data_IF_787429449806
#
_entry.id   IF_787429449806
#
_cell.length_a   1.000
_cell.length_b   1.000
_cell.length_c   1.000
_cell.angle_alpha   90.00
_cell.angle_beta   90.00
_cell.angle_gamma   90.00
#
_symmetry.space_group_name_H-M   'P 1'
#
loop_
_entity.id
_entity.type
_entity.pdbx_description
1 polymer ?
#
# COMPACT_ATOMS: atom_id res chain seq x y z
N UNK A 1 -79.56 21.32 14.25
CA UNK A 1 -78.71 21.20 12.75
C UNK A 1 -76.93 20.93 13.66
N UNK A 2 -76.49 19.88 13.19
CA UNK A 2 -75.05 19.25 13.94
C UNK A 2 -74.19 19.01 12.71
N UNK A 3 -73.41 20.09 12.92
CA UNK A 3 -71.98 19.70 12.26
C UNK A 3 -70.79 18.35 12.15
N UNK A 4 -70.46 17.88 11.07
CA UNK A 4 -69.71 16.58 11.68
C UNK A 4 -68.56 17.19 11.21
N UNK A 5 -67.68 17.46 11.88
CA UNK A 5 -66.26 17.99 11.31
C UNK A 5 -65.28 16.55 10.89
N UNK A 6 -65.21 16.36 10.31
CA UNK A 6 -64.05 15.14 9.55
C UNK A 6 -62.60 15.44 9.96
N UNK A 7 -61.94 14.64 11.14
CA UNK A 7 -60.65 15.27 11.01
C UNK A 7 -59.76 13.81 10.23
N UNK A 8 -59.03 14.22 9.22
CA UNK A 8 -58.51 13.61 8.19
C UNK A 8 -57.04 13.08 9.20
N UNK A 9 -56.56 12.50 9.46
CA UNK A 9 -55.54 11.47 9.59
C UNK A 9 -54.17 11.62 8.60
N UNK A 10 -53.38 11.87 8.74
CA UNK A 10 -52.34 12.14 7.63
C UNK A 10 -51.73 11.13 8.46
N UNK A 11 -51.39 9.95 7.84
CA UNK A 11 -50.00 9.03 7.98
C UNK A 11 -49.14 9.61 7.44
N UNK A 12 -47.91 10.33 8.02
CA UNK A 12 -46.65 10.56 7.74
C UNK A 12 -45.86 8.92 7.51
N UNK A 13 -45.53 8.45 6.65
CA UNK A 13 -44.84 7.42 5.95
C UNK A 13 -43.45 7.46 6.44
N UNK A 14 -42.61 7.61 7.34
CA UNK A 14 -41.45 7.87 7.74
C UNK A 14 -40.42 6.66 6.91
N UNK A 15 -39.75 7.39 5.92
CA UNK A 15 -38.89 6.42 5.44
C UNK A 15 -37.67 5.38 6.20
N UNK A 16 -38.11 4.37 6.00
CA UNK A 16 -37.03 3.28 7.21
C UNK A 16 -35.50 3.47 6.77
N UNK A 17 -34.50 4.29 7.58
CA UNK A 17 -33.21 4.29 7.42
C UNK A 17 -32.71 2.54 7.11
N UNK A 18 -32.28 2.45 6.26
CA UNK A 18 -31.60 1.06 5.89
C UNK A 18 -30.77 0.76 6.83
N UNK A 19 -30.95 -0.57 7.73
CA UNK A 19 -30.03 -0.93 8.61
C UNK A 19 -29.01 -0.99 8.13
N UNK A 20 -27.71 -0.40 8.91
CA UNK A 20 -26.43 -0.93 9.09
C UNK A 20 -26.24 -2.13 8.53
N UNK A 21 -25.35 -2.78 7.72
CA UNK A 21 -25.47 -4.00 7.53
C UNK A 21 -24.28 -4.08 8.73
N UNK A 22 -24.62 -5.17 9.88
CA UNK A 22 -23.38 -5.20 10.63
C UNK A 22 -23.14 -6.75 10.72
N UNK A 23 -21.39 -6.57 9.82
CA UNK A 23 -20.33 -7.52 9.96
C UNK A 23 -19.46 -7.79 9.49
N UNK A 24 -18.37 -8.39 9.53
CA UNK A 24 -17.23 -7.97 8.23
C UNK A 24 -17.68 -9.46 7.30
N UNK A 25 -16.59 -8.89 6.15
CA UNK A 25 -16.38 -9.77 5.09
C UNK A 25 -15.18 -9.76 4.72
N UNK A 26 -15.03 -10.59 3.55
CA UNK A 26 -13.73 -11.14 3.21
C UNK A 26 -14.08 -10.45 1.83
N UNK A 27 -12.77 -9.60 1.08
CA UNK A 27 -12.20 -9.62 -0.46
C UNK A 27 -11.03 -10.46 -0.96
N UNK A 28 -11.83 -10.38 -2.27
CA UNK A 28 -10.61 -11.57 -2.87
C UNK A 28 -10.63 -11.32 -3.94
N UNK A 29 -9.55 -11.22 -4.85
CA UNK A 29 -8.90 -11.06 -6.08
C UNK A 29 -7.56 -11.29 -6.45
N UNK A 30 -7.34 -10.64 -7.76
CA UNK A 30 -6.14 -10.47 -8.36
C UNK A 30 -5.99 -9.19 -9.17
N UNK A 31 -4.70 -9.03 -9.45
CA UNK A 31 -4.12 -8.06 -10.36
C UNK A 31 -3.22 -8.53 -11.72
N UNK A 32 -3.48 -8.00 -12.67
CA UNK A 32 -2.95 -8.76 -13.78
C UNK A 32 -2.79 -7.24 -14.53
N UNK A 33 -1.34 -7.39 -15.60
CA UNK A 33 -1.55 -6.43 -16.58
C UNK A 33 -1.51 -7.13 -18.32
N UNK A 34 -2.60 -5.95 -18.42
CA UNK A 34 -2.82 -6.05 -20.05
C UNK A 34 -1.96 -5.32 -21.18
N UNK A 35 -1.89 -5.94 -22.17
CA UNK A 35 -1.20 -5.16 -23.14
C UNK A 35 0.53 -5.78 -22.97
N UNK A 36 1.60 -4.95 -23.95
CA UNK A 36 2.91 -5.04 -23.10
C UNK A 36 3.37 -5.00 -22.42
N UNK A 37 4.21 -5.00 -21.29
CA UNK A 37 4.78 -4.55 -20.13
C UNK A 37 6.02 -3.66 -20.42
N UNK A 38 5.97 -2.85 -19.80
CA UNK A 38 7.05 -1.50 -19.48
C UNK A 38 8.32 -2.34 -19.92
N UNK A 39 9.16 -1.59 -21.19
CA UNK A 39 10.56 -1.95 -20.64
C UNK A 39 10.84 -1.60 -18.99
N UNK A 40 11.48 -2.01 -18.58
CA UNK A 40 12.36 -1.58 -17.55
C UNK A 40 13.74 -1.73 -17.39
N UNK A 41 14.43 -0.49 -17.91
CA UNK A 41 15.84 -0.23 -17.96
C UNK A 41 16.98 -1.05 -16.79
N UNK A 42 17.90 -1.67 -16.98
CA UNK A 42 18.69 -2.06 -16.42
C UNK A 42 19.31 -1.05 -15.94
N UNK A 43 20.38 -1.08 -14.72
CA UNK A 43 21.03 -0.30 -13.83
C UNK A 43 22.34 -1.13 -13.59
N UNK A 44 23.32 -0.21 -13.70
CA UNK A 44 24.67 -0.52 -13.31
C UNK A 44 25.07 0.53 -12.09
N UNK A 45 26.16 -0.58 -11.32
CA UNK A 45 26.56 0.05 -10.17
C UNK A 45 27.49 0.89 -10.91
N UNK A 46 27.96 2.18 -10.74
CA UNK A 46 29.15 3.09 -11.03
C UNK A 46 30.46 3.32 -9.83
N UNK A 47 29.72 2.47 -8.43
CA UNK A 47 30.42 3.02 -7.24
C UNK A 47 30.78 1.67 -7.02
N UNK A 48 31.80 1.21 -5.53
CA UNK A 48 31.34 0.26 -4.34
C UNK A 48 31.26 -1.69 -5.65
N UNK A 49 31.71 -1.35 -6.37
CA UNK A 49 31.70 -2.41 -7.33
C UNK A 49 32.01 -4.52 -6.97
N UNK A 50 32.48 -4.22 -5.47
CA UNK A 50 33.08 -5.44 -5.12
C UNK A 50 31.70 -5.86 -4.08
N UNK A 51 30.78 -4.89 -3.66
CA UNK A 51 29.71 -4.78 -3.05
C UNK A 51 28.78 -5.14 -3.69
N UNK A 52 28.48 -4.23 -4.75
CA UNK A 52 27.39 -3.53 -5.66
C UNK A 52 27.28 -4.60 -6.56
N UNK A 53 28.50 -5.68 -7.07
CA UNK A 53 28.49 -5.56 -8.50
C UNK A 53 28.79 -4.89 -9.57
N UNK A 54 29.61 -5.34 -10.85
CA UNK A 54 29.35 -4.49 -11.95
C UNK A 54 28.91 -5.25 -12.85
N UNK A 55 27.84 -6.50 -13.01
CA UNK A 55 26.94 -6.56 -13.99
C UNK A 55 26.46 -5.60 -14.10
N UNK A 56 25.20 -5.33 -15.08
CA UNK A 56 24.33 -5.11 -15.35
C UNK A 56 22.87 -5.94 -14.81
N UNK A 57 21.95 -5.20 -13.46
CA UNK A 57 20.83 -6.04 -13.45
C UNK A 57 19.54 -5.12 -14.09
N UNK A 58 18.39 -6.16 -14.06
CA UNK A 58 16.75 -5.33 -14.09
C UNK A 58 16.32 -4.88 -12.97
N UNK A 59 16.05 -3.98 -12.73
CA UNK A 59 15.16 -3.14 -11.80
C UNK A 59 14.11 -4.04 -11.11
N UNK A 60 13.41 -5.02 -10.11
CA UNK A 60 12.51 -5.26 -10.05
C UNK A 60 11.46 -4.87 -9.70
N UNK A 61 11.46 -3.35 -10.04
CA UNK A 61 10.11 -2.43 -10.11
C UNK A 61 9.43 -3.17 -10.80
N UNK A 62 9.09 -4.38 -11.57
CA UNK A 62 7.63 -5.16 -12.18
C UNK A 62 8.07 -6.23 -12.11
N UNK A 63 7.08 -6.76 -11.39
CA UNK A 63 7.63 -8.72 -11.65
C UNK A 63 6.38 -9.04 -11.60
N UNK A 64 6.31 -9.86 -12.86
CA UNK A 64 5.22 -10.35 -13.93
C UNK A 64 5.45 -12.10 -13.71
N UNK A 65 4.21 -12.89 -13.12
CA UNK A 65 4.35 -14.19 -12.72
C UNK A 65 3.41 -14.83 -14.41
N UNK A 66 2.47 -15.64 -13.83
CA UNK A 66 2.38 -16.56 -15.31
C UNK A 66 0.67 -16.18 -15.81
N UNK A 67 0.40 -15.37 -17.21
CA UNK A 67 -0.25 -14.61 -17.48
C UNK A 67 -0.28 -13.70 -17.39
N UNK A 68 0.42 -12.76 -17.06
CA UNK A 68 1.13 -11.28 -16.71
C UNK A 68 0.40 -10.91 -15.17
N UNK A 69 0.13 -11.77 -14.07
CA UNK A 69 -0.30 -11.50 -12.96
C UNK A 69 0.90 -10.69 -12.59
N UNK A 70 0.58 -9.28 -11.98
CA UNK A 70 1.41 -8.45 -10.89
C UNK A 70 1.65 -8.92 -9.63
N UNK A 71 3.09 -9.14 -9.06
CA UNK A 71 3.63 -9.53 -8.09
C UNK A 71 3.28 -8.22 -7.18
N UNK A 72 3.83 -8.41 -5.87
CA UNK A 72 3.76 -6.48 -5.20
C UNK A 72 3.14 -5.63 -5.36
N UNK A 73 1.90 -5.73 -6.10
CA UNK A 73 1.14 -4.58 -5.99
C UNK A 73 0.28 -4.43 -4.68
N UNK A 74 0.05 -3.03 -3.88
CA UNK A 74 -0.35 -2.49 -3.12
C UNK A 74 -1.88 -2.66 -3.11
N UNK A 75 -2.72 -3.39 -2.71
CA UNK A 75 -4.00 -3.10 -2.34
C UNK A 75 -4.77 -3.00 -0.77
N UNK A 76 -5.67 -1.99 -1.00
CA UNK A 76 -5.96 -1.17 0.16
C UNK A 76 -7.03 -0.76 -0.10
N UNK A 77 -7.93 -0.08 1.62
CA UNK A 77 -9.44 0.65 1.46
C UNK A 77 -8.73 1.84 1.69
N UNK A 78 -9.25 2.68 1.17
CA UNK A 78 -8.98 4.11 0.93
C UNK A 78 -9.84 4.86 2.81
N UNK A 79 -9.58 5.75 2.95
CA UNK A 79 -9.50 6.24 4.63
C UNK A 79 -10.90 6.80 5.28
N UNK A 80 -12.29 6.38 4.40
CA UNK A 80 -13.53 6.81 4.44
C UNK A 80 -14.09 5.40 5.78
N UNK A 81 -13.35 5.02 5.71
CA UNK A 81 -13.46 3.81 7.71
C UNK A 81 -12.78 4.33 8.61
N UNK A 82 -13.40 5.47 9.31
CA UNK A 82 -12.93 6.11 10.63
C UNK A 82 -13.46 5.62 11.85
N UNK A 83 -13.77 4.10 11.88
CA UNK A 83 -14.17 3.20 13.00
C UNK A 83 -13.52 2.03 13.09
N UNK A 84 -12.35 1.44 12.46
CA UNK A 84 -11.89 0.56 12.75
C UNK A 84 -10.50 0.93 13.43
N UNK A 85 -10.89 0.18 14.67
CA UNK A 85 -9.81 0.07 16.25
C UNK A 85 -8.59 -0.83 15.81
N UNK A 86 -7.43 -0.24 15.05
CA UNK A 86 -6.28 -1.22 15.13
C UNK A 86 -6.18 -1.93 16.22
N UNK A 87 -5.59 -3.50 16.66
CA UNK A 87 -5.15 -3.80 17.62
C UNK A 87 -4.22 -3.12 17.70
N UNK A 88 -3.66 -2.71 19.27
CA UNK A 88 -2.35 -2.00 19.53
C UNK A 88 -1.27 -2.91 18.22
N UNK A 89 0.20 -2.18 18.04
CA UNK A 89 1.15 -2.69 16.88
C UNK A 89 1.80 -3.45 17.93
N UNK A 90 1.99 -4.63 18.58
CA UNK A 90 2.55 -5.67 19.31
C UNK A 90 3.48 -6.25 18.40
N UNK A 91 3.91 -6.39 17.19
CA UNK A 91 4.57 -6.90 16.26
C UNK A 91 6.12 -6.33 16.41
N UNK A 92 6.94 -6.46 15.61
CA UNK A 92 8.64 -6.33 15.61
C UNK A 92 8.26 -5.12 14.60
N UNK A 93 9.41 -4.03 14.84
CA UNK A 93 9.33 -3.20 13.79
C UNK A 93 9.72 -3.57 12.34
N UNK A 94 8.88 -2.53 11.44
CA UNK A 94 9.59 -2.68 9.94
C UNK A 94 10.70 -2.14 10.33
N UNK A 95 11.40 -3.27 9.29
CA UNK A 95 12.77 -2.68 8.63
C UNK A 95 12.70 -2.71 7.20
N UNK A 96 13.97 -1.83 7.08
CA UNK A 96 14.56 -1.50 5.39
C UNK A 96 15.61 -1.76 5.56
N UNK A 97 16.24 -2.80 4.64
CA UNK A 97 17.74 -3.06 4.60
C UNK A 97 18.34 -2.89 3.96
N UNK A 98 19.47 -2.22 3.61
CA UNK A 98 20.48 -1.96 2.94
C UNK A 98 21.34 -3.17 2.31
N UNK A 99 21.53 -4.21 1.60
CA UNK A 99 21.53 -5.57 1.53
C UNK A 99 21.46 -5.97 -0.29
N UNK A 100 23.03 -5.65 -0.63
CA UNK A 100 23.72 -6.02 -1.82
C UNK A 100 23.48 -4.57 -2.98
N UNK A 101 23.57 -3.91 -2.22
CA UNK A 101 23.02 -2.43 -2.97
C UNK A 101 21.46 -2.27 -3.09
N UNK A 102 20.86 -3.03 -2.75
CA UNK A 102 19.23 -3.11 -2.64
C UNK A 102 18.29 -2.78 -1.32
N UNK A 103 17.32 -2.02 -2.00
CA UNK A 103 16.41 -1.84 -0.16
C UNK A 103 15.55 -3.15 -0.24
N UNK A 104 15.67 -4.04 0.95
CA UNK A 104 14.91 -5.51 1.07
C UNK A 104 14.18 -4.95 2.49
N UNK A 105 12.94 -5.00 2.54
CA UNK A 105 11.74 -5.64 1.00
C UNK A 105 12.09 -4.35 0.59
N UNK A 106 11.68 -4.33 -1.14
CA UNK A 106 11.41 -3.61 -1.87
C UNK A 106 10.06 -2.85 -1.69
N UNK A 107 8.99 -3.47 -1.37
CA UNK A 107 7.52 -3.36 -1.12
C UNK A 107 7.00 -3.81 0.54
N UNK A 108 6.87 -2.64 1.23
CA UNK A 108 6.23 -3.47 2.42
C UNK A 108 5.52 -2.56 2.52
N UNK A 109 3.91 -3.14 3.50
CA UNK A 109 3.26 -2.57 4.42
C UNK A 109 3.38 -2.24 5.96
N UNK A 110 2.99 -1.03 6.07
CA UNK A 110 3.07 -0.94 7.54
C UNK A 110 2.07 0.22 8.15
N UNK A 111 2.04 -0.51 9.57
CA UNK A 111 0.91 0.27 10.27
C UNK A 111 1.26 1.66 10.47
N UNK A 112 0.63 2.65 10.16
CA UNK A 112 0.51 3.87 10.94
C UNK A 112 0.98 3.96 12.17
N UNK A 113 2.13 5.41 12.50
CA UNK A 113 2.20 5.19 14.21
C UNK A 113 3.36 4.09 14.46
N UNK A 114 3.58 3.03 13.98
CA UNK A 114 4.43 1.79 13.65
C UNK A 114 6.39 2.37 13.68
N UNK A 115 7.10 1.84 13.95
CA UNK A 115 8.73 2.04 13.90
C UNK A 115 8.85 1.56 12.42
N UNK A 116 9.88 1.93 11.89
CA UNK A 116 10.51 1.74 10.80
C UNK A 116 12.35 1.56 11.00
N UNK A 117 12.79 0.62 10.84
CA UNK A 117 14.40 0.54 10.95
C UNK A 117 14.74 0.59 10.11
N UNK A 118 15.93 1.59 9.69
CA UNK A 118 16.44 1.70 8.79
C UNK A 118 17.77 1.11 8.82
N UNK A 119 18.25 -0.27 8.19
CA UNK A 119 19.93 -1.14 8.09
C UNK A 119 20.42 -0.56 7.30
N UNK A 120 21.70 -0.81 7.34
CA UNK A 120 22.25 -1.35 6.58
C UNK A 120 23.63 -2.69 6.80
N UNK A 121 23.20 -3.45 6.18
CA UNK A 121 24.19 -4.84 5.74
C UNK A 121 25.16 -4.81 5.03
N UNK A 122 25.42 -3.68 4.55
CA UNK A 122 26.53 -3.62 3.37
C UNK A 122 27.74 -3.00 4.20
N UNK A 123 28.81 -3.70 3.71
CA UNK A 123 30.31 -3.11 4.27
C UNK A 123 30.48 -1.49 3.70
N UNK A 124 29.54 -0.70 2.95
CA UNK A 124 29.95 0.28 2.36
C UNK A 124 28.44 1.48 2.88
N UNK A 125 29.42 2.53 2.68
CA UNK A 125 28.37 3.81 3.06
C UNK A 125 27.09 3.71 2.20
N UNK A 126 26.07 3.77 2.69
CA UNK A 126 24.79 4.28 1.75
C UNK A 126 24.24 5.68 2.53
N UNK A 127 23.09 5.88 1.83
CA UNK A 127 22.45 7.14 1.97
C UNK A 127 20.78 6.51 1.74
N UNK A 128 19.93 6.73 3.11
CA UNK A 128 18.51 6.84 2.34
C UNK A 128 17.69 7.96 2.56
N UNK A 129 17.15 8.51 1.36
CA UNK A 129 16.10 9.55 1.60
C UNK A 129 14.69 8.82 1.23
N UNK A 130 14.30 8.86 2.60
CA UNK A 130 12.49 9.32 2.63
C UNK A 130 11.71 10.22 1.89
N UNK A 131 10.50 9.83 1.33
CA UNK A 131 9.78 11.03 1.02
C UNK A 131 8.37 10.79 0.99
N UNK A 132 7.41 11.38 1.32
CA UNK A 132 6.23 10.93 1.18
C UNK A 132 5.42 11.38 0.17
N UNK A 133 4.84 10.63 -0.78
CA UNK A 133 4.16 10.41 -2.29
C UNK A 133 2.63 11.25 -2.31
N UNK A 134 2.54 11.42 -0.49
CA UNK A 134 1.19 11.85 -0.97
C UNK A 134 1.19 13.41 -0.57
N UNK A 135 -0.04 13.91 -1.03
CA UNK A 135 0.05 15.60 -1.12
C UNK A 135 -0.53 15.98 -2.49
N UNK A 136 -0.94 17.06 -2.20
CA UNK A 136 -1.23 17.95 -3.68
C UNK A 136 0.01 19.10 -4.53
N UNK A 137 1.10 19.08 -3.28
CA UNK A 137 1.94 19.62 -3.67
C UNK A 137 3.46 19.28 -4.05
N UNK A 138 2.93 17.79 -4.60
CA UNK A 138 4.14 16.78 -4.84
C UNK A 138 4.72 16.01 -3.66
N UNK A 139 5.75 15.36 -3.71
CA UNK A 139 6.80 14.52 -2.43
C UNK A 139 7.44 15.21 -1.62
N UNK A 140 7.26 14.47 -0.50
CA UNK A 140 7.88 15.83 0.65
C UNK A 140 9.00 15.21 1.31
N UNK A 141 9.94 15.39 1.50
CA UNK A 141 11.19 14.67 2.21
C UNK A 141 10.89 14.50 3.86
N UNK A 142 10.76 13.51 4.32
CA UNK A 142 10.52 13.18 5.61
C UNK A 142 12.12 12.60 6.61
N UNK A 143 12.70 12.21 5.29
CA UNK A 143 13.96 12.17 6.20
C UNK A 143 14.99 12.00 5.15
N UNK A 144 16.32 12.30 5.59
CA UNK A 144 17.84 11.82 4.19
C UNK A 144 18.57 11.21 6.03
N UNK A 145 19.32 10.29 5.80
CA UNK A 145 20.15 10.01 6.41
C UNK A 145 21.16 8.98 5.87
N UNK A 146 22.53 8.92 6.32
CA UNK A 146 23.58 7.82 6.16
C UNK A 146 23.65 6.69 7.03
N UNK A 147 24.00 6.07 6.29
CA UNK A 147 24.15 4.76 6.89
C UNK A 147 25.64 4.24 6.85
N UNK A 148 26.49 4.07 7.88
CA UNK A 148 28.42 3.95 7.23
C UNK A 148 28.83 3.25 7.41
N UNK A 149 27.91 2.17 7.39
CA UNK A 149 28.75 0.61 7.77
C UNK A 149 27.79 -0.41 8.01
N UNK A 150 28.14 -1.60 7.88
CA UNK A 150 27.85 -2.91 8.04
C UNK A 150 26.94 -3.23 10.21
N UNK A 151 26.00 -3.39 9.76
CA UNK A 151 25.03 -3.37 10.96
C UNK A 151 24.74 -2.32 11.83
N UNK A 152 24.97 -0.96 10.64
CA UNK A 152 24.35 0.11 11.56
C UNK A 152 22.39 0.11 11.11
N UNK A 153 21.98 0.74 12.24
CA UNK A 153 20.44 0.63 12.51
C UNK A 153 20.16 2.28 13.29
N UNK A 154 18.92 2.57 12.48
CA UNK A 154 18.69 3.58 13.04
C UNK A 154 16.53 3.80 13.12
N UNK A 155 16.28 3.61 13.88
CA UNK A 155 14.82 3.51 14.48
C UNK A 155 13.89 4.85 14.13
N UNK A 156 13.21 4.82 13.38
CA UNK A 156 12.53 6.11 13.26
C UNK A 156 10.85 5.56 13.53
N UNK A 157 10.03 6.67 14.22
CA UNK A 157 9.17 6.67 14.20
C UNK A 157 7.89 6.88 13.38
N UNK A 158 7.08 6.36 12.53
CA UNK A 158 6.70 6.35 11.80
C UNK A 158 5.32 7.46 11.80
N UNK A 159 4.68 8.60 11.76
CA UNK A 159 3.60 9.14 11.90
C UNK A 159 2.58 8.27 11.50
N UNK A 160 1.63 8.98 12.68
CA UNK A 160 -0.11 8.17 12.64
C UNK A 160 -0.55 9.04 11.38
N UNK A 161 -0.41 8.45 10.55
CA UNK A 161 -0.96 8.76 9.05
C UNK A 161 -2.49 8.68 9.11
N UNK A 162 -3.40 9.47 9.27
CA UNK A 162 -4.93 9.33 9.28
C UNK A 162 -5.57 8.98 7.66
N UNK A 163 -4.78 8.86 6.66
CA UNK A 163 -4.76 8.16 5.59
C UNK A 163 -3.98 7.21 4.62
N UNK A 164 -4.26 6.25 4.34
CA UNK A 164 -3.21 5.78 3.17
C UNK A 164 -2.06 6.22 2.80
N UNK A 165 -0.85 6.13 3.20
CA UNK A 165 0.07 6.98 2.58
C UNK A 165 0.82 6.03 2.54
N UNK A 166 2.11 6.50 0.67
CA UNK A 166 3.59 5.72 0.31
C UNK A 166 4.33 6.53 0.62
N UNK A 167 5.00 6.31 1.15
CA UNK A 167 6.55 6.62 1.39
C UNK A 167 7.42 5.87 0.36
N UNK A 168 8.87 6.86 -0.65
CA UNK A 168 9.81 5.87 -1.59
C UNK A 168 11.00 6.19 -0.87
N UNK A 169 11.08 5.30 -0.25
CA UNK A 169 13.21 5.48 -0.28
C UNK A 169 13.54 5.18 -1.24
N UNK A 170 14.63 5.98 -1.43
CA UNK A 170 15.97 5.97 -2.42
C UNK A 170 16.82 6.41 -2.26
N UNK A 171 18.18 5.63 -2.52
CA UNK A 171 19.40 5.60 -2.63
C UNK A 171 19.47 6.95 -3.25
N UNK A 172 20.86 7.43 -2.25
CA UNK A 172 21.55 8.40 -2.85
C UNK A 172 23.29 8.51 -2.81
N UNK A 173 24.25 9.37 -2.48
CA UNK A 173 25.75 8.47 -2.82
C UNK A 173 26.10 7.83 -4.03
N UNK A 174 26.02 8.18 -4.77
CA UNK A 174 25.59 7.40 -5.93
C UNK A 174 25.26 6.10 -5.92
N UNK A 175 23.90 5.82 -5.49
CA UNK A 175 23.44 4.17 -5.56
C UNK A 175 22.16 4.52 -5.70
N UNK A 176 21.53 5.55 -6.68
CA UNK A 176 20.21 6.08 -7.01
C UNK A 176 19.49 5.10 -7.57
N UNK A 177 19.75 4.15 -8.12
CA UNK A 177 19.01 3.03 -8.50
C UNK A 177 18.37 1.97 -7.29
N UNK A 178 18.86 2.33 -5.97
CA UNK A 178 18.23 1.78 -5.41
C UNK A 178 16.61 2.54 -5.03
N UNK A 179 15.55 1.70 -4.79
CA UNK A 179 14.19 2.56 -4.61
C UNK A 179 13.46 1.26 -3.89
N UNK A 180 13.07 1.58 -2.69
CA UNK A 180 11.69 0.70 -2.23
C UNK A 180 10.83 1.97 -2.07
N UNK A 181 9.27 0.67 -1.69
CA UNK A 181 7.69 1.78 -1.16
C UNK A 181 7.30 1.16 0.10
N UNK A 182 7.21 2.00 1.47
CA UNK A 182 6.43 1.78 2.61
C UNK A 182 4.95 2.14 2.37
N UNK A 183 4.36 1.37 2.40
CA UNK A 183 2.80 1.75 2.31
C UNK A 183 2.42 1.92 3.48
N UNK A 184 2.44 2.99 4.21
CA UNK A 184 1.82 2.78 5.59
C UNK A 184 0.33 2.75 5.82
N UNK A 185 -0.36 2.16 6.24
CA UNK A 185 -1.76 2.42 6.67
C UNK A 185 -2.46 2.57 7.61
N UNK A 186 -3.73 3.16 7.79
CA UNK A 186 -4.35 3.85 9.24
C UNK A 186 -5.34 2.60 9.15
N UNK A 187 -5.16 1.21 8.49
CA UNK A 187 -5.84 0.24 9.01
C UNK A 187 -5.65 -0.95 8.25
N UNK A 188 -6.06 -1.71 9.14
CA UNK A 188 -5.52 -3.02 8.39
C UNK A 188 -5.46 -3.92 7.35
N UNK A 189 -6.91 -2.96 6.50
CA UNK A 189 -7.54 -3.42 5.49
C UNK A 189 -6.39 -3.16 4.12
N UNK A 190 -5.54 -3.80 3.98
CA UNK A 190 -3.80 -3.62 3.13
C UNK A 190 -3.37 -5.61 2.65
N UNK A 191 -3.21 -5.84 1.67
CA UNK A 191 -2.46 -6.40 1.13
C UNK A 191 -1.52 -5.98 -0.11
N UNK A 192 -0.42 -6.99 0.12
CA UNK A 192 0.08 -7.17 -1.13
C UNK A 192 -0.25 -8.44 -2.26
N UNK A 193 -0.30 -8.33 -3.18
CA UNK A 193 -0.17 -9.52 -4.43
C UNK A 193 1.30 -10.20 -3.94
N UNK A 194 0.22 -11.81 -4.19
CA UNK A 194 1.39 -12.70 -4.10
C UNK A 194 2.18 -13.11 -5.42
N UNK A 195 2.75 -13.96 -5.52
CA UNK A 195 3.33 -14.16 -7.21
C UNK A 195 2.78 -14.57 -7.84
N UNK A 196 1.27 -14.59 -7.51
CA UNK A 196 0.11 -15.17 -8.83
C UNK A 196 -0.71 -14.08 -8.76
N UNK A 197 -0.17 -12.86 -8.39
CA UNK A 197 -1.17 -11.47 -7.99
C UNK A 197 -2.10 -11.65 -7.63
N UNK A 198 -2.54 -12.49 -6.71
CA UNK A 198 -3.60 -12.60 -5.79
C UNK A 198 -3.87 -11.95 -4.13
N UNK A 199 -4.40 -11.93 -3.82
CA UNK A 199 -5.01 -10.85 -2.60
C UNK A 199 -5.97 -11.30 -1.77
N UNK A 200 -5.81 -11.10 -0.35
CA UNK A 200 -7.33 -11.37 0.48
C UNK A 200 -7.12 -10.17 1.39
N UNK A 201 -8.28 -9.46 1.57
CA UNK A 201 -8.59 -8.15 2.66
C UNK A 201 -9.72 -9.38 3.89
N UNK A 202 -9.13 -9.89 5.21
CA UNK A 202 -10.11 -10.02 5.98
C UNK A 202 -10.67 -8.85 6.47
N UNK A 203 -11.67 -9.36 7.06
CA UNK A 203 -12.45 -8.92 8.48
C UNK A 203 -12.86 -7.46 8.08
N UNK A 204 -12.90 -6.81 6.87
CA UNK A 204 -14.11 -6.00 6.19
C UNK A 204 -14.93 -5.35 6.50
N UNK A 205 -15.81 -4.12 6.88
CA UNK A 205 -16.45 -4.04 7.30
C UNK A 205 -17.69 -3.82 6.07
N UNK A 206 -19.05 -4.37 6.36
CA UNK A 206 -20.28 -4.70 5.84
C UNK A 206 -20.59 -3.19 5.32
N UNK A 207 -20.22 -3.07 4.19
CA UNK A 207 -20.52 -1.52 3.28
C UNK A 207 -20.12 -1.07 2.29
N UNK A 208 -20.17 -0.02 1.37
CA UNK A 208 -19.65 0.00 0.20
C UNK A 208 -18.23 1.06 0.23
N UNK A 209 -17.21 0.40 0.22
CA UNK A 209 -15.85 1.11 -0.26
C UNK A 209 -15.19 1.11 -1.74
N UNK A 210 -14.13 2.35 -1.22
CA UNK A 210 -13.42 1.97 -2.14
C UNK A 210 -12.37 1.96 -2.37
N UNK A 211 -11.98 0.29 -2.85
CA UNK A 211 -10.74 -0.26 -3.17
C UNK A 211 -9.65 0.11 -4.41
N UNK A 212 -8.23 0.33 -3.86
CA UNK A 212 -7.38 0.87 -4.63
C UNK A 212 -6.19 -0.53 -4.75
N UNK A 213 -5.91 -0.04 -6.08
CA UNK A 213 -4.81 -1.22 -6.75
C UNK A 213 -3.47 -0.24 -6.39
N UNK A 214 -2.81 -0.20 -6.07
CA UNK A 214 -1.27 0.37 -6.60
C UNK A 214 0.13 -0.21 -7.22
N UNK A 215 0.74 0.05 -7.89
CA UNK A 215 1.78 -0.78 -7.99
C UNK A 215 3.09 0.43 -9.13
N UNK A 216 4.16 0.69 -8.17
CA UNK A 216 5.09 1.57 -8.51
C UNK A 216 5.26 2.19 -10.28
N UNK A 217 5.01 1.12 -10.96
CA UNK A 217 5.49 1.25 -12.47
C UNK A 217 3.60 1.49 -13.43
N UNK A 218 3.05 0.54 -12.70
CA UNK A 218 1.34 1.02 -13.54
C UNK A 218 0.76 2.13 -12.81
N UNK A 219 0.97 3.04 -11.75
CA UNK A 219 0.03 3.79 -11.15
C UNK A 219 -0.86 3.24 -10.27
N UNK A 220 -2.28 3.21 -9.80
CA UNK A 220 -2.97 3.61 -9.28
C UNK A 220 -4.37 3.39 -9.89
N UNK A 221 -5.25 2.06 -9.81
CA UNK A 221 -6.49 1.49 -10.22
C UNK A 221 -7.52 2.45 -8.98
N UNK A 222 -8.65 2.30 -9.01
CA UNK A 222 -9.51 2.64 -8.16
C UNK A 222 -10.99 2.13 -8.55
N UNK A 223 -11.45 1.21 -7.47
CA UNK A 223 -13.09 0.24 -7.74
C UNK A 223 -13.81 0.51 -6.73
N UNK A 224 -15.03 0.71 -6.73
CA UNK A 224 -15.93 0.19 -5.80
C UNK A 224 -16.32 -1.03 -5.22
N UNK A 225 -16.70 -1.75 -4.33
CA UNK A 225 -16.76 -2.68 -3.85
C UNK A 225 -17.79 -2.84 -2.59
N UNK A 226 -18.44 -3.75 -2.96
CA UNK A 226 -20.06 -3.54 -1.91
C UNK A 226 -19.56 -5.30 -1.37
N UNK A 227 -19.44 -4.82 0.23
CA UNK A 227 -18.48 -6.08 0.94
C UNK A 227 -20.08 -5.93 1.74
N UNK A 228 -20.40 -7.64 1.63
CA UNK A 228 -21.91 -8.58 2.41
C UNK A 228 -20.64 -9.33 3.60
N UNK A 229 -21.29 -9.64 4.95
CA UNK A 229 -21.07 -10.38 6.12
C UNK A 229 -20.88 -12.03 5.33
N UNK A 230 -21.99 -12.39 4.44
CA UNK A 230 -22.08 -13.40 4.12
C UNK A 230 -21.58 -14.79 3.24
N UNK A 231 -20.50 -13.79 1.71
CA UNK A 231 -19.72 -14.22 1.31
C UNK A 231 -18.68 -13.20 0.72
N UNK A 232 -17.61 -14.14 0.13
CA UNK A 232 -16.31 -13.28 0.05
C UNK A 232 -17.06 -11.77 -1.05
N UNK A 233 -16.14 -11.19 -1.63
CA UNK A 233 -16.42 -10.29 -2.56
C UNK A 233 -14.82 -10.33 -3.38
N UNK A 234 -15.54 -10.72 -4.85
CA UNK A 234 -14.18 -10.67 -5.59
C UNK A 234 -14.11 -9.71 -6.43
N UNK A 235 -12.67 -8.95 -5.83
CA UNK A 235 -12.54 -7.93 -6.70
C UNK A 235 -10.86 -7.65 -7.65
N UNK A 236 -11.41 -8.09 -9.32
CA UNK A 236 -9.96 -8.43 -9.96
C UNK A 236 -9.41 -6.54 -10.28
N UNK A 237 -8.36 -6.64 -11.03
CA UNK A 237 -7.87 -5.31 -11.18
C UNK A 237 -7.35 -5.56 -12.36
N UNK A 238 -7.45 -5.19 -13.46
CA UNK A 238 -6.46 -4.74 -14.41
C UNK A 238 -5.65 -3.56 -15.00
N UNK A 239 -4.05 -3.72 -15.19
CA UNK A 239 -3.57 -2.36 -15.27
C UNK A 239 -3.62 -2.36 -16.72
N UNK A 240 -3.35 -1.27 -17.87
CA UNK A 240 -3.21 -1.46 -19.34
C UNK A 240 -1.55 -0.86 -19.02
N UNK A 241 -0.89 -1.26 -19.58
CA UNK A 241 0.28 -0.97 -20.15
C UNK A 241 0.14 0.46 -20.94
N UNK A 242 0.65 1.25 -20.83
CA UNK A 242 0.57 2.72 -21.29
C UNK A 242 1.31 3.05 -22.81
#
# INVERSE_FOLDING_TARGET
MRTLSLVAIILTVCPAAGAAETGSGVIVGSVRLTGHAPNIPLVYAEQDLEVCGSQARPLQALLLGTNQTVRDAVIYLGASLSNGRFAPNNGAPAVLDQRGCEFVPRIQIVRGGAALVLRNSDPVLHVIRIDSMSGTNGPKMLLNVATPYAGFEKKYQLANFREPTLLKAVGGNGHDWMAAYVAVMPHPWAALTDENGNFTLHGVPAGTHKLYAWHEVLGTLVREVKVTGDRPTTANFEFSAK
#
